data_IF_983130299966
#
_entry.id   IF_983130299966
#
_cell.length_a   1.000
_cell.length_b   1.000
_cell.length_c   1.000
_cell.angle_alpha   90.00
_cell.angle_beta   90.00
_cell.angle_gamma   90.00
#
_symmetry.space_group_name_H-M   'P 1'
#
loop_
_entity.id
_entity.type
_entity.pdbx_description
1 polymer ?
#
# COMPACT_ATOMS: atom_id res chain seq x y z
N UNK A 1 -28.23 3.27 51.14
CA UNK A 1 -27.52 3.24 49.87
C UNK A 1 -27.60 1.50 49.40
N UNK A 2 -28.50 1.28 48.48
CA UNK A 2 -29.13 -0.40 48.23
C UNK A 2 -28.20 -0.08 46.59
N UNK A 3 -27.36 -1.15 46.01
CA UNK A 3 -26.50 -1.20 45.11
C UNK A 3 -27.42 -1.84 44.50
N UNK A 4 -28.39 -2.10 43.27
CA UNK A 4 -28.78 -3.01 42.26
C UNK A 4 -28.09 -3.42 41.66
N UNK A 5 -27.62 -4.67 42.33
CA UNK A 5 -27.09 -5.50 40.40
C UNK A 5 -28.14 -5.29 39.46
N UNK A 6 -27.98 -4.82 38.33
CA UNK A 6 -28.84 -5.11 37.00
C UNK A 6 -28.36 -6.19 36.97
N UNK A 7 -29.27 -7.41 36.75
CA UNK A 7 -28.95 -8.81 36.18
C UNK A 7 -29.17 -8.20 34.64
N UNK A 8 -27.67 -9.10 34.03
CA UNK A 8 -28.11 -8.64 32.28
C UNK A 8 -28.58 -9.79 31.53
N UNK A 9 -29.76 -9.72 31.20
CA UNK A 9 -30.88 -10.64 30.74
C UNK A 9 -30.06 -11.34 29.27
N UNK A 10 -29.77 -11.80 29.34
CA UNK A 10 -29.45 -12.51 27.81
C UNK A 10 -30.26 -13.16 27.11
N UNK A 11 -30.34 -12.20 25.77
CA UNK A 11 -31.37 -12.04 25.65
C UNK A 11 -32.06 -13.14 24.29
N UNK A 12 -30.94 -13.75 23.48
CA UNK A 12 -30.84 -14.25 22.61
C UNK A 12 -29.36 -14.98 22.20
N UNK A 13 -29.21 -16.30 22.30
CA UNK A 13 -28.16 -17.10 21.88
C UNK A 13 -27.96 -17.76 20.44
N UNK A 14 -27.64 -17.31 19.66
CA UNK A 14 -27.88 -17.73 18.48
C UNK A 14 -26.34 -18.57 18.17
N UNK A 15 -26.95 -20.13 18.45
CA UNK A 15 -26.20 -20.99 17.69
C UNK A 15 -25.49 -21.36 16.49
N UNK A 16 -24.34 -20.80 15.74
CA UNK A 16 -23.98 -21.38 14.72
C UNK A 16 -23.30 -22.44 14.71
N UNK A 17 -23.74 -23.60 14.19
CA UNK A 17 -23.24 -24.96 13.93
C UNK A 17 -21.42 -24.92 13.99
N UNK A 18 -21.23 -24.44 13.18
CA UNK A 18 -19.59 -23.59 12.69
C UNK A 18 -19.11 -23.22 13.53
N UNK A 19 -19.40 -21.80 13.73
CA UNK A 19 -18.48 -20.72 14.21
C UNK A 19 -18.64 -19.94 15.58
N UNK A 20 -18.86 -20.69 16.23
CA UNK A 20 -18.85 -20.22 17.85
C UNK A 20 -20.29 -19.34 18.21
N UNK A 21 -20.62 -19.28 19.31
CA UNK A 21 -21.71 -18.16 19.81
C UNK A 21 -21.49 -16.87 19.23
N UNK A 22 -22.80 -16.43 19.08
CA UNK A 22 -22.68 -14.56 19.02
C UNK A 22 -23.98 -14.05 19.96
N UNK A 23 -23.75 -13.39 21.50
CA UNK A 23 -24.76 -12.98 22.31
C UNK A 23 -24.48 -11.44 21.92
N UNK A 24 -26.02 -11.74 21.89
CA UNK A 24 -25.88 -9.81 21.69
C UNK A 24 -27.18 -9.47 22.87
N UNK A 25 -26.63 -8.41 23.54
CA UNK A 25 -27.23 -7.18 24.44
C UNK A 25 -27.80 -6.34 23.74
N UNK A 26 -28.72 -6.13 24.15
CA UNK A 26 -29.73 -5.32 23.46
C UNK A 26 -29.87 -3.68 24.22
N UNK A 27 -29.78 -4.15 25.43
CA UNK A 27 -30.26 -2.89 27.10
C UNK A 27 -29.21 -1.85 26.85
N UNK A 28 -27.97 -1.60 26.14
CA UNK A 28 -27.19 -0.67 26.63
C UNK A 28 -27.29 -0.05 25.37
N UNK A 29 -27.85 0.35 24.48
CA UNK A 29 -27.85 1.02 23.07
C UNK A 29 -26.71 1.17 22.17
N UNK A 30 -24.99 0.26 22.73
CA UNK A 30 -24.14 -0.33 22.66
C UNK A 30 -24.33 -1.26 21.64
N UNK A 31 -24.06 -1.63 20.18
CA UNK A 31 -23.97 -2.28 18.87
C UNK A 31 -22.80 -3.33 19.14
N UNK A 32 -22.41 -3.26 20.64
CA UNK A 32 -21.32 -4.16 20.42
C UNK A 32 -21.35 -5.97 20.13
N UNK A 33 -20.49 -6.28 19.14
CA UNK A 33 -20.39 -7.97 19.02
C UNK A 33 -19.37 -8.47 19.82
N UNK A 34 -19.98 -9.15 20.44
CA UNK A 34 -19.04 -10.15 21.05
C UNK A 34 -18.61 -11.39 20.09
N UNK A 35 -17.54 -11.74 19.70
CA UNK A 35 -16.87 -12.79 19.29
C UNK A 35 -16.60 -14.01 20.24
N UNK A 36 -17.14 -14.75 20.49
CA UNK A 36 -16.51 -15.67 21.62
C UNK A 36 -15.53 -16.89 20.74
N UNK A 37 -14.23 -17.06 21.18
CA UNK A 37 -13.50 -17.67 20.33
C UNK A 37 -13.56 -19.33 20.26
N UNK A 38 -13.26 -19.94 19.51
CA UNK A 38 -13.94 -21.50 19.06
C UNK A 38 -13.58 -22.37 21.01
N UNK A 39 -12.46 -21.85 21.36
CA UNK A 39 -11.81 -22.66 22.37
C UNK A 39 -12.68 -22.36 23.84
N UNK A 40 -13.34 -21.01 23.36
CA UNK A 40 -14.24 -20.91 24.75
C UNK A 40 -15.72 -21.82 25.03
N UNK A 41 -15.25 -23.28 24.16
CA UNK A 41 -16.59 -24.29 24.18
C UNK A 41 -15.85 -25.21 24.29
N UNK A 42 -16.00 -25.76 25.60
CA UNK A 42 -15.11 -26.92 26.10
C UNK A 42 -15.22 -28.16 25.05
N UNK A 43 -16.29 -28.32 24.03
CA UNK A 43 -16.54 -29.66 23.29
C UNK A 43 -15.55 -28.96 22.23
N UNK A 44 -14.66 -28.05 22.08
CA UNK A 44 -13.93 -27.62 20.81
C UNK A 44 -12.87 -27.08 21.20
N UNK A 45 -12.71 -27.36 22.83
CA UNK A 45 -11.30 -26.75 23.47
C UNK A 45 -10.19 -27.85 22.77
N UNK A 46 -9.07 -27.69 22.31
CA UNK A 46 -8.30 -28.22 22.01
C UNK A 46 -7.57 -28.89 23.03
N UNK A 47 -7.87 -28.18 24.23
CA UNK A 47 -7.22 -28.91 25.71
C UNK A 47 -7.90 -29.88 25.98
N UNK A 48 -8.96 -30.38 25.84
CA UNK A 48 -9.79 -31.21 25.97
C UNK A 48 -9.80 -32.39 25.40
N UNK A 49 -10.45 -33.64 25.89
CA UNK A 49 -10.44 -34.67 25.22
C UNK A 49 -11.27 -34.88 23.83
N UNK A 50 -12.45 -34.45 24.30
CA UNK A 50 -13.19 -34.32 23.18
C UNK A 50 -13.40 -32.90 22.20
N UNK A 51 -12.93 -31.48 22.63
CA UNK A 51 -12.50 -30.70 21.53
C UNK A 51 -11.03 -31.01 20.74
N UNK A 52 -9.99 -32.06 21.31
CA UNK A 52 -9.35 -32.41 20.19
C UNK A 52 -9.62 -33.39 19.04
N UNK A 53 -10.31 -34.08 19.65
CA UNK A 53 -11.03 -34.97 18.27
C UNK A 53 -11.67 -34.18 17.79
N UNK A 54 -12.53 -33.05 17.99
CA UNK A 54 -13.60 -31.47 17.00
C UNK A 54 -12.60 -31.30 16.02
N UNK A 55 -11.36 -30.95 17.00
CA UNK A 55 -10.08 -29.90 16.32
C UNK A 55 -9.50 -30.99 15.10
N UNK A 56 -9.08 -31.96 15.66
CA UNK A 56 -8.21 -32.71 14.42
C UNK A 56 -9.23 -33.81 13.17
N UNK A 57 -10.43 -33.06 13.52
CA UNK A 57 -11.51 -33.59 12.42
C UNK A 57 -11.36 -32.65 11.49
N UNK A 58 -11.72 -31.27 11.99
CA UNK A 58 -12.27 -29.68 11.56
C UNK A 58 -11.21 -29.41 10.86
N UNK A 59 -10.45 -29.44 11.69
CA UNK A 59 -8.88 -29.02 10.80
C UNK A 59 -7.99 -30.01 9.42
N UNK A 60 -8.68 -30.61 9.66
CA UNK A 60 -8.55 -31.68 8.38
C UNK A 60 -9.53 -31.29 7.34
N UNK A 61 -10.28 -30.96 7.60
CA UNK A 61 -11.53 -30.54 6.69
C UNK A 61 -11.27 -28.79 5.75
N UNK A 62 -10.52 -27.92 6.67
CA UNK A 62 -10.50 -26.74 5.89
C UNK A 62 -9.06 -26.34 6.04
N UNK A 63 -8.84 -25.68 5.05
CA UNK A 63 -7.09 -25.59 4.66
C UNK A 63 -7.11 -24.15 6.16
N UNK A 64 -5.58 -23.95 5.93
CA UNK A 64 -5.13 -22.96 6.65
C UNK A 64 -5.64 -21.34 6.58
N UNK A 65 -6.11 -21.03 5.93
CA UNK A 65 -6.29 -19.92 5.76
C UNK A 65 -8.23 -19.60 5.87
N UNK A 66 -8.72 -20.40 5.60
CA UNK A 66 -10.18 -20.86 5.98
C UNK A 66 -10.49 -21.07 7.24
N UNK A 67 -9.40 -21.84 8.19
CA UNK A 67 -9.05 -22.03 9.65
C UNK A 67 -8.68 -20.85 10.48
N UNK A 68 -7.95 -19.72 9.98
CA UNK A 68 -7.38 -18.85 10.69
C UNK A 68 -8.45 -17.96 10.53
N UNK A 69 -9.14 -17.76 9.67
CA UNK A 69 -10.37 -16.26 9.39
C UNK A 69 -11.46 -17.05 10.22
N UNK A 70 -12.24 -18.00 10.18
CA UNK A 70 -13.32 -18.84 10.97
C UNK A 70 -12.91 -18.96 12.07
N UNK A 71 -11.77 -19.70 12.62
CA UNK A 71 -11.18 -20.35 14.14
C UNK A 71 -10.36 -18.78 15.33
N UNK A 72 -9.26 -18.57 14.09
CA UNK A 72 -8.36 -17.91 14.78
C UNK A 72 -9.08 -16.30 14.84
N UNK A 73 -9.68 -15.65 13.91
CA UNK A 73 -10.44 -14.53 13.39
C UNK A 73 -9.46 -13.58 13.16
N UNK A 74 -8.15 -14.35 12.22
CA UNK A 74 -7.56 -13.63 11.27
C UNK A 74 -8.07 -12.69 10.44
N UNK A 75 -8.23 -11.61 10.42
CA UNK A 75 -8.57 -10.51 9.39
C UNK A 75 -8.34 -10.66 8.17
N UNK A 76 -6.94 -10.76 7.40
CA UNK A 76 -6.47 -11.26 6.75
C UNK A 76 -6.09 -13.01 5.90
N UNK A 77 -6.97 -13.28 6.65
CA UNK A 77 -6.74 -14.93 6.44
C UNK A 77 -7.61 -15.20 5.30
N UNK A 78 -7.78 -15.19 3.83
CA UNK A 78 -8.55 -15.54 2.84
C UNK A 78 -8.21 -16.20 1.85
N UNK A 79 -8.98 -16.67 1.01
CA UNK A 79 -9.09 -17.83 0.13
C UNK A 79 -8.24 -17.21 -1.37
N UNK A 80 -7.62 -17.96 -1.87
CA UNK A 80 -6.72 -17.29 -3.32
C UNK A 80 -5.12 -17.24 -2.79
N UNK A 81 -4.39 -17.20 -3.86
CA UNK A 81 -3.20 -16.67 -3.81
C UNK A 81 -2.39 -15.24 -3.62
N UNK A 82 -1.82 -15.22 -2.48
CA UNK A 82 -1.45 -13.52 -2.56
C UNK A 82 -0.62 -13.18 -3.50
N UNK A 83 -0.59 -11.89 -3.93
CA UNK A 83 0.61 -11.08 -5.14
C UNK A 83 1.67 -11.22 -4.42
N UNK A 84 1.93 -10.94 -3.09
CA UNK A 84 3.05 -10.16 -2.83
C UNK A 84 3.51 -11.50 -1.71
N UNK A 85 3.68 -12.79 -1.60
CA UNK A 85 3.81 -13.63 -0.32
C UNK A 85 5.28 -13.73 0.23
N UNK A 86 6.37 -13.12 -0.05
CA UNK A 86 7.50 -12.64 0.34
C UNK A 86 7.89 -11.30 1.29
N UNK A 87 6.65 -10.31 1.54
CA UNK A 87 6.27 -9.15 2.31
C UNK A 87 6.37 -9.55 3.38
N UNK A 88 6.93 -9.26 4.13
CA UNK A 88 7.21 -9.14 5.23
C UNK A 88 7.53 -7.96 6.54
N UNK A 89 6.31 -7.58 7.32
CA UNK A 89 6.29 -6.77 7.95
C UNK A 89 7.72 -6.48 9.08
N UNK A 90 8.06 -6.83 9.76
CA UNK A 90 9.16 -6.81 10.25
C UNK A 90 10.63 -6.19 9.02
N UNK A 91 11.02 -6.55 7.91
CA UNK A 91 11.40 -6.08 7.18
C UNK A 91 11.24 -5.14 6.25
N UNK A 92 9.97 -5.07 6.05
CA UNK A 92 9.54 -3.98 4.98
C UNK A 92 8.57 -2.50 5.58
N UNK A 93 8.00 -3.02 7.05
CA UNK A 93 7.24 -1.82 7.46
C UNK A 93 8.29 -1.26 8.36
N UNK A 94 8.72 0.59 8.31
CA UNK A 94 9.68 1.04 9.10
C UNK A 94 8.47 1.58 9.87
N UNK A 95 9.01 1.75 11.28
CA UNK A 95 8.62 2.85 12.00
C UNK A 95 9.12 4.15 11.46
N UNK A 96 7.72 5.45 10.81
CA UNK A 96 8.00 6.13 10.18
C UNK A 96 9.00 6.59 9.28
N UNK A 97 8.64 6.74 8.17
CA UNK A 97 9.36 7.15 6.89
C UNK A 97 9.52 8.80 6.65
N UNK A 98 10.48 9.41 6.46
CA UNK A 98 10.69 10.53 6.41
C UNK A 98 11.31 10.27 4.92
N UNK A 99 10.80 11.24 3.81
CA UNK A 99 11.16 12.45 2.87
C UNK A 99 12.33 12.38 2.94
N UNK A 100 12.93 11.80 1.76
CA UNK A 100 14.38 12.24 1.25
C UNK A 100 14.48 13.65 0.97
N UNK A 101 15.27 14.78 1.53
CA UNK A 101 15.12 16.06 1.11
C UNK A 101 16.66 16.15 -0.82
N UNK A 102 15.63 16.51 -0.89
CA UNK A 102 16.14 16.86 -2.93
C UNK A 102 15.98 15.86 -3.59
N UNK A 103 14.79 14.85 -3.33
CA UNK A 103 14.42 14.22 -3.86
C UNK A 103 13.09 14.01 -4.13
N UNK A 104 12.51 14.21 -5.85
CA UNK A 104 11.29 14.19 -5.42
C UNK A 104 10.36 13.15 -5.43
N UNK A 105 9.17 14.11 -4.44
CA UNK A 105 8.26 13.18 -4.23
C UNK A 105 7.35 12.51 -5.57
N UNK A 106 7.25 11.48 -5.71
CA UNK A 106 6.49 10.69 -6.51
C UNK A 106 5.05 11.09 -6.51
N UNK A 107 3.37 11.32 -7.01
CA UNK A 107 2.24 11.04 -6.43
C UNK A 107 1.84 10.21 -7.80
N UNK A 108 1.60 9.20 -7.80
CA UNK A 108 0.50 8.38 -8.16
C UNK A 108 -0.48 7.61 -8.25
N UNK A 109 -1.53 8.44 -8.91
CA UNK A 109 -2.86 8.86 -9.22
C UNK A 109 -3.58 7.42 -9.91
N UNK A 110 -4.53 6.68 -8.90
CA UNK A 110 -5.61 6.31 -9.85
C UNK A 110 -7.24 6.46 -9.80
N UNK A 111 -7.37 7.26 -10.28
CA UNK A 111 -8.89 7.83 -10.75
C UNK A 111 -10.13 6.77 -10.88
N UNK A 112 -10.84 6.22 -10.06
CA UNK A 112 -11.70 5.50 -9.94
C UNK A 112 -13.33 6.44 -9.70
N UNK A 113 -14.89 5.67 -10.26
CA UNK A 113 -15.43 5.87 -10.34
C UNK A 113 -16.61 5.73 -8.67
N UNK A 114 -16.24 4.28 -8.04
CA UNK A 114 -16.53 5.00 -6.58
C UNK A 114 -15.67 4.95 -5.55
N UNK A 115 -14.25 4.96 -6.23
CA UNK A 115 -13.01 5.03 -5.24
C UNK A 115 -11.86 5.29 -6.06
N UNK A 116 -11.28 6.48 -5.40
CA UNK A 116 -10.06 7.24 -6.18
C UNK A 116 -9.29 6.55 -5.24
N UNK A 117 -7.83 6.95 -5.93
CA UNK A 117 -6.50 6.99 -4.56
C UNK A 117 -5.47 7.25 -5.61
N UNK A 118 -4.46 7.94 -4.41
CA UNK A 118 -3.22 8.45 -4.33
C UNK A 118 -2.31 7.79 -3.62
N UNK A 119 -0.91 7.74 -4.06
CA UNK A 119 0.11 7.05 -3.43
C UNK A 119 1.06 8.11 -3.66
N UNK A 120 1.93 8.63 -2.55
CA UNK A 120 3.01 9.26 -2.09
C UNK A 120 3.83 8.68 -2.07
N UNK A 121 5.16 8.47 -2.84
CA UNK A 121 6.67 7.86 -2.51
C UNK A 121 7.60 8.57 -3.35
N UNK A 122 8.90 7.61 -2.86
CA UNK A 122 10.36 8.41 -3.28
C UNK A 122 10.59 7.26 -3.50
N UNK A 123 11.83 7.81 -4.88
CA UNK A 123 12.47 6.15 -5.26
C UNK A 123 13.72 6.83 -4.85
N UNK A 124 14.47 6.76 -3.98
CA UNK A 124 16.02 6.96 -3.43
C UNK A 124 16.92 6.12 -4.01
N UNK A 125 17.83 6.41 -4.72
CA UNK A 125 18.96 5.91 -5.55
C UNK A 125 20.09 6.03 -4.94
N UNK A 126 20.58 4.47 -4.70
CA UNK A 126 21.53 4.11 -4.35
C UNK A 126 22.77 3.75 -5.06
N UNK A 127 23.91 3.96 -4.78
CA UNK A 127 25.34 4.13 -5.25
C UNK A 127 26.15 2.85 -5.73
N UNK A 128 25.42 1.46 -5.07
CA UNK A 128 25.56 0.38 -5.57
C UNK A 128 24.33 -0.49 -5.78
N UNK A 129 24.09 -1.43 -6.19
CA UNK A 129 22.15 -1.84 -6.15
C UNK A 129 21.22 -1.22 -6.72
N UNK A 130 19.80 -2.03 -6.04
CA UNK A 130 18.86 -1.27 -6.45
C UNK A 130 18.51 0.20 -5.63
N UNK A 131 17.52 0.86 -6.14
CA UNK A 131 16.90 1.46 -5.67
C UNK A 131 16.46 1.36 -4.89
N UNK A 132 15.93 1.92 -3.37
CA UNK A 132 15.30 1.99 -2.25
C UNK A 132 14.06 2.59 -2.93
N UNK A 133 12.04 1.87 -3.08
CA UNK A 133 10.95 2.27 -3.20
C UNK A 133 10.67 2.83 -1.57
N UNK A 134 10.29 4.09 -1.61
CA UNK A 134 9.65 4.26 0.06
C UNK A 134 8.87 4.65 -0.25
N UNK A 135 7.53 4.17 0.39
CA UNK A 135 5.65 4.45 0.10
C UNK A 135 5.70 5.14 1.39
N UNK A 136 5.42 6.72 1.49
CA UNK A 136 5.04 7.59 2.17
C UNK A 136 4.01 7.52 2.80
N UNK A 137 2.76 7.57 2.25
CA UNK A 137 1.29 8.01 2.34
C UNK A 137 0.09 7.47 1.25
N UNK A 138 -0.93 6.74 1.26
CA UNK A 138 -2.34 6.83 1.02
C UNK A 138 -2.96 7.50 0.94
N UNK A 139 -3.79 8.06 -0.06
CA UNK A 139 -4.86 9.01 0.38
C UNK A 139 -5.98 8.28 -0.81
N UNK A 140 -6.83 7.91 -0.03
CA UNK A 140 -8.48 8.12 -0.93
C UNK A 140 -9.61 8.52 -1.14
N UNK A 141 -10.65 8.69 -1.89
CA UNK A 141 -11.96 8.99 -1.14
C UNK A 141 -13.06 7.91 -1.80
N UNK A 142 -14.17 7.72 -1.47
CA UNK A 142 -15.32 6.99 -1.93
C UNK A 142 -16.33 7.42 -1.81
N UNK A 143 -17.12 7.65 -2.72
CA UNK A 143 -17.95 8.13 -3.60
C UNK A 143 -18.24 9.33 -3.93
N UNK A 144 -16.97 10.20 -4.35
CA UNK A 144 -16.80 11.26 -4.52
C UNK A 144 -16.05 11.84 -5.95
N UNK A 145 -16.57 13.02 -6.16
CA UNK A 145 -15.89 13.56 -7.16
C UNK A 145 -14.43 12.96 -7.11
N UNK A 146 -13.63 13.29 -8.36
CA UNK A 146 -12.05 12.71 -8.48
C UNK A 146 -11.17 14.05 -7.96
N UNK A 147 -11.51 15.28 -8.03
CA UNK A 147 -11.63 16.78 -7.83
C UNK A 147 -11.50 16.91 -6.19
N UNK A 148 -12.27 15.86 -5.53
CA UNK A 148 -12.20 16.09 -4.14
C UNK A 148 -10.81 15.57 -3.74
N UNK A 149 -10.56 14.03 -4.46
CA UNK A 149 -9.05 13.57 -4.07
C UNK A 149 -7.92 14.49 -4.14
N UNK A 150 -7.96 15.47 -5.69
CA UNK A 150 -6.84 16.18 -5.90
C UNK A 150 -6.98 17.50 -5.07
N UNK A 151 -7.51 17.87 -4.61
CA UNK A 151 -7.93 18.92 -3.35
C UNK A 151 -7.23 18.15 -2.36
N UNK A 152 -7.91 17.19 -1.50
CA UNK A 152 -7.34 16.46 -0.30
C UNK A 152 -5.46 16.16 -0.58
N UNK A 153 -5.47 16.11 -1.89
CA UNK A 153 -3.68 15.36 -2.10
C UNK A 153 -2.89 16.59 -2.08
N UNK A 154 -3.51 17.48 -2.36
CA UNK A 154 -3.12 18.91 -2.95
C UNK A 154 -2.57 19.81 -1.44
N UNK A 155 -3.84 19.75 -0.78
CA UNK A 155 -3.40 20.25 0.96
C UNK A 155 -2.31 19.63 1.18
N UNK A 156 -2.52 18.16 1.24
CA UNK A 156 -1.25 17.43 2.23
C UNK A 156 0.02 18.10 1.02
N UNK A 157 0.26 17.58 0.39
CA UNK A 157 1.72 18.30 -0.39
C UNK A 157 2.08 19.42 -0.14
N UNK A 158 1.08 20.49 0.43
CA UNK A 158 1.40 22.17 0.80
C UNK A 158 1.56 22.07 2.45
N UNK A 159 0.76 21.10 2.72
CA UNK A 159 1.23 21.21 5.16
C UNK A 159 2.16 20.59 4.95
N UNK A 160 2.28 19.23 4.50
CA UNK A 160 3.09 17.40 4.97
C UNK A 160 4.58 17.71 4.07
N UNK A 161 4.44 18.04 3.23
CA UNK A 161 5.33 18.19 2.02
C UNK A 161 6.07 19.63 1.89
N UNK A 162 6.11 20.42 2.78
CA UNK A 162 6.67 21.21 1.83
C UNK A 162 7.78 21.80 1.38
N UNK A 163 8.42 22.43 0.59
CA UNK A 163 9.63 22.45 -0.41
C UNK A 163 10.00 21.04 -0.97
N UNK A 164 9.13 20.18 -0.66
CA UNK A 164 9.14 19.13 -1.76
C UNK A 164 8.98 19.78 -3.51
N UNK A 165 9.80 18.85 -4.10
CA UNK A 165 8.94 19.32 -5.47
C UNK A 165 8.25 17.77 -5.85
N UNK A 166 7.15 18.03 -6.96
CA UNK A 166 6.21 16.55 -6.84
C UNK A 166 6.38 15.75 -8.30
N UNK A 167 6.28 15.02 -8.76
CA UNK A 167 6.38 14.11 -9.85
C UNK A 167 4.81 13.74 -10.03
N UNK A 168 4.12 13.99 -10.84
CA UNK A 168 2.57 13.11 -10.86
C UNK A 168 2.67 12.08 -12.60
N UNK A 169 1.86 11.01 -11.94
CA UNK A 169 1.87 9.56 -12.52
C UNK A 169 0.45 9.03 -12.08
N UNK A 170 -0.07 8.96 -13.91
CA UNK A 170 -1.42 8.52 -13.83
C UNK A 170 -1.53 7.48 -15.07
N UNK A 171 -2.40 6.94 -15.41
CA UNK A 171 -2.69 5.66 -15.97
C UNK A 171 -3.30 6.32 -17.52
N UNK A 172 -3.01 5.89 -18.33
CA UNK A 172 -2.93 6.06 -19.81
C UNK A 172 -4.93 6.71 -20.07
N UNK A 173 -5.10 5.55 -19.30
CA UNK A 173 -7.14 5.97 -19.65
C UNK A 173 -7.29 6.86 -18.96
N UNK A 174 -6.82 7.67 -17.98
CA UNK A 174 -6.96 8.43 -17.24
C UNK A 174 -7.06 9.77 -18.18
N UNK A 175 -6.96 9.27 -19.50
CA UNK A 175 -6.71 10.54 -21.26
C UNK A 175 -8.25 10.57 -21.15
N UNK A 176 -9.07 9.24 -21.44
CA UNK A 176 -9.56 8.85 -22.49
C UNK A 176 -11.59 8.06 -21.62
N UNK A 177 -11.15 8.01 -20.24
CA UNK A 177 -12.13 7.10 -19.93
C UNK A 177 -12.51 8.58 -18.71
N UNK A 178 -13.72 9.66 -19.35
CA UNK A 178 -14.32 10.63 -18.36
C UNK A 178 -14.58 10.27 -16.83
N UNK A 179 -14.30 10.84 -16.08
CA UNK A 179 -14.46 10.75 -14.09
C UNK A 179 -15.91 11.47 -14.20
N UNK A 180 -16.89 11.14 -14.42
CA UNK A 180 -18.40 11.57 -13.86
C UNK A 180 -18.76 12.88 -14.74
N UNK A 181 -20.14 12.78 -14.56
CA UNK A 181 -21.00 13.60 -14.88
C UNK A 181 -20.69 14.97 -15.75
N UNK A 182 -19.72 15.52 -16.04
CA UNK A 182 -19.49 17.04 -16.57
C UNK A 182 -18.42 16.27 -17.81
N UNK A 183 -18.42 14.89 -18.13
CA UNK A 183 -17.62 14.72 -19.05
C UNK A 183 -15.99 15.24 -19.52
N UNK A 184 -15.75 15.50 -18.33
CA UNK A 184 -14.01 15.64 -18.21
C UNK A 184 -13.53 14.43 -17.90
N UNK A 185 -12.19 14.52 -18.32
CA UNK A 185 -11.04 13.60 -18.00
C UNK A 185 -10.25 13.82 -16.73
N UNK A 186 -9.59 12.56 -16.32
CA UNK A 186 -8.76 12.84 -14.78
C UNK A 186 -8.05 13.78 -15.34
N UNK A 187 -7.32 13.23 -16.52
CA UNK A 187 -6.13 14.85 -17.13
C UNK A 187 -6.73 16.02 -16.58
N UNK A 188 -7.56 16.59 -17.17
CA UNK A 188 -8.17 17.85 -17.67
C UNK A 188 -8.43 18.61 -15.89
N UNK A 189 -8.94 17.21 -15.14
CA UNK A 189 -8.91 17.58 -13.71
C UNK A 189 -7.68 17.72 -12.89
N UNK A 190 -6.86 17.36 -13.11
CA UNK A 190 -5.57 17.56 -12.48
C UNK A 190 -4.90 19.11 -13.02
N UNK A 191 -5.03 18.73 -14.37
CA UNK A 191 -4.86 20.39 -14.87
C UNK A 191 -5.50 21.86 -14.22
N UNK A 192 -6.78 21.57 -13.79
CA UNK A 192 -7.44 22.80 -13.47
C UNK A 192 -6.89 22.75 -12.05
N UNK A 193 -5.77 21.94 -11.36
CA UNK A 193 -5.31 22.37 -9.89
C UNK A 193 -3.88 22.97 -10.45
N UNK A 194 -3.60 22.90 -11.36
CA UNK A 194 -2.49 23.22 -12.20
C UNK A 194 -1.30 21.88 -11.82
N UNK A 195 -1.96 20.72 -12.30
CA UNK A 195 -0.74 19.49 -12.32
C UNK A 195 -0.93 18.99 -13.44
N UNK A 196 0.05 18.57 -13.68
CA UNK A 196 0.29 18.70 -14.72
C UNK A 196 1.08 16.90 -15.32
N UNK A 197 -0.20 15.59 -14.97
CA UNK A 197 0.55 14.21 -15.10
C UNK A 197 0.88 13.78 -16.29
N UNK A 198 2.63 12.57 -15.78
CA UNK A 198 2.70 11.78 -16.97
C UNK A 198 2.03 10.87 -17.07
N UNK A 199 2.02 9.80 -18.14
CA UNK A 199 0.96 8.85 -18.13
C UNK A 199 1.61 7.77 -19.15
N UNK A 200 1.81 6.59 -18.83
CA UNK A 200 2.30 5.63 -19.62
C UNK A 200 1.68 4.29 -19.86
N UNK A 201 1.43 3.40 -20.45
CA UNK A 201 0.99 2.49 -20.85
C UNK A 201 1.56 1.59 -20.10
N UNK A 202 0.84 0.83 -18.82
CA UNK A 202 1.69 -0.50 -18.29
C UNK A 202 0.64 -1.77 -18.03
N UNK A 203 0.81 -2.74 -18.32
CA UNK A 203 -0.19 -3.42 -17.11
C UNK A 203 0.36 -4.37 -15.99
N UNK A 204 -1.35 -4.87 -15.27
CA UNK A 204 -0.85 -4.89 -13.75
C UNK A 204 0.71 -5.92 -13.39
N UNK A 205 0.84 -6.68 -14.29
CA UNK A 205 1.99 -8.29 -13.98
C UNK A 205 3.02 -7.57 -14.00
N UNK A 206 3.32 -6.54 -15.49
CA UNK A 206 4.41 -5.65 -15.03
C UNK A 206 4.82 -4.60 -13.95
N UNK A 207 4.07 -4.08 -12.92
CA UNK A 207 3.63 -3.54 -11.93
C UNK A 207 3.77 -4.38 -10.89
N UNK A 208 2.95 -5.55 -10.88
CA UNK A 208 3.11 -6.62 -9.77
C UNK A 208 4.74 -7.09 -9.99
N UNK A 209 5.32 -7.57 -11.05
CA UNK A 209 6.22 -8.33 -10.90
C UNK A 209 7.76 -7.58 -10.68
N UNK A 210 7.70 -5.91 -10.83
CA UNK A 210 8.49 -5.20 -10.59
C UNK A 210 8.19 -4.91 -8.90
N UNK A 211 7.20 -4.63 -7.66
CA UNK A 211 7.27 -4.57 -7.39
C UNK A 211 7.54 -5.99 -6.46
N UNK A 212 7.88 -7.32 -6.89
CA UNK A 212 7.90 -8.45 -6.23
C UNK A 212 9.83 -8.48 -6.73
N UNK A 213 10.17 -8.19 -7.25
CA UNK A 213 11.30 -8.04 -7.77
C UNK A 213 11.91 -6.90 -6.61
N UNK A 214 11.38 -5.63 -5.82
CA UNK A 214 11.99 -5.19 -4.85
C UNK A 214 11.89 -5.45 -3.47
N UNK A 215 10.56 -6.64 -3.16
CA UNK A 215 10.29 -7.08 -1.88
C UNK A 215 11.48 -8.55 -1.55
N UNK A 216 11.54 -9.39 -2.85
CA UNK A 216 12.69 -10.04 -2.83
C UNK A 216 14.13 -9.95 -2.68
N UNK A 217 14.04 -8.61 -2.59
CA UNK A 217 15.71 -8.27 -2.95
C UNK A 217 15.65 -7.39 -1.20
N UNK A 218 17.14 -7.91 -0.75
CA UNK A 218 17.57 -6.60 0.50
C UNK A 218 18.86 -6.28 -0.67
N UNK A 219 18.05 -4.79 -0.41
CA UNK A 219 19.89 -3.89 -0.75
C UNK A 219 20.66 -3.60 0.25
N UNK A 220 21.87 -3.68 -0.48
CA UNK A 220 23.37 -3.33 0.31
C UNK A 220 23.23 -2.41 1.77
N UNK A 221 24.06 -2.77 2.57
CA UNK A 221 23.99 -2.54 4.30
C UNK A 221 22.75 -3.11 4.72
N UNK A 222 22.13 -4.17 4.31
CA UNK A 222 20.96 -5.18 5.12
C UNK A 222 19.23 -3.91 5.13
N UNK A 223 19.11 -3.31 4.49
CA UNK A 223 18.04 -2.38 4.21
C UNK A 223 17.60 -2.92 2.98
N UNK A 224 16.10 -3.10 3.02
CA UNK A 224 15.13 -3.58 2.05
C UNK A 224 15.01 -2.60 0.66
N UNK A 225 14.83 -3.19 -0.33
CA UNK A 225 14.66 -2.17 -1.27
C UNK A 225 13.23 -1.86 -1.59
N UNK A 226 12.27 -2.34 -0.67
CA UNK A 226 11.20 -1.49 -0.87
C UNK A 226 10.27 -1.34 0.59
N UNK A 227 10.41 -0.49 1.05
CA UNK A 227 9.49 0.12 2.69
C UNK A 227 8.53 0.78 2.49
N UNK A 228 7.61 0.65 3.68
CA UNK A 228 6.15 1.50 3.63
C UNK A 228 6.26 1.86 5.21
N UNK A 229 5.31 3.07 5.63
CA UNK A 229 5.04 3.67 6.75
C UNK A 229 3.98 2.61 7.03
N UNK A 230 3.98 2.28 8.03
CA UNK A 230 2.77 1.16 8.21
C UNK A 230 1.46 2.07 9.03
N UNK A 231 1.59 3.52 9.20
CA UNK A 231 0.77 4.10 10.10
C UNK A 231 0.19 5.04 8.61
N UNK A 232 0.64 5.18 8.20
CA UNK A 232 0.22 6.28 6.65
C UNK A 232 -0.53 5.41 5.55
N UNK A 233 0.24 4.42 5.50
CA UNK A 233 -0.43 3.10 4.56
C UNK A 233 -1.14 2.07 4.85
N UNK A 234 -2.15 1.96 5.91
CA UNK A 234 -2.57 1.01 6.13
C UNK A 234 -3.36 0.00 5.41
N UNK A 235 -3.88 0.37 4.09
CA UNK A 235 -4.30 -0.74 3.41
C UNK A 235 -3.64 -1.31 2.70
N UNK A 236 -2.44 -0.13 2.15
CA UNK A 236 -1.70 -0.77 1.28
C UNK A 236 -0.64 -1.76 2.48
N UNK A 237 -0.88 -1.71 3.32
CA UNK A 237 0.11 -2.74 4.41
C UNK A 237 -1.12 -3.31 4.58
N UNK A 238 -2.32 -3.51 4.75
CA UNK A 238 -3.28 -4.79 4.66
C UNK A 238 -2.97 -5.73 3.31
N UNK A 239 -2.91 -4.79 1.89
CA UNK A 239 -2.93 -5.57 1.05
C UNK A 239 -1.64 -6.40 0.74
N UNK A 240 -0.52 -5.91 1.21
CA UNK A 240 0.68 -6.36 0.83
C UNK A 240 0.94 -8.23 1.30
N UNK A 241 -0.04 -7.66 3.33
CA UNK A 241 0.07 -9.07 4.40
C UNK A 241 -1.19 -9.92 3.30
N UNK A 242 -2.03 -9.53 2.16
CA UNK A 242 -2.71 -10.91 0.95
C UNK A 242 -4.12 -10.18 1.25
N UNK A 243 -4.71 -8.84 1.31
CA UNK A 243 -5.57 -8.60 0.75
C UNK A 243 -6.02 -8.18 -0.76
N UNK A 244 -4.16 -8.14 -0.72
CA UNK A 244 -4.26 -7.83 -2.67
C UNK A 244 -3.63 -9.55 -3.39
N UNK A 245 -4.47 -10.34 -3.50
CA UNK A 245 -4.50 -11.29 -4.07
C UNK A 245 -5.24 -12.07 -5.73
N UNK A 246 -4.85 -12.47 -5.97
CA UNK A 246 -5.86 -13.62 -6.77
C UNK A 246 -6.44 -13.89 -6.54
N UNK A 247 -7.76 -14.36 -7.65
CA UNK A 247 -9.42 -15.34 -7.55
C UNK A 247 -8.88 -16.54 -7.04
N UNK A 248 -9.19 -17.12 -6.36
CA UNK A 248 -9.63 -18.54 -6.26
C UNK A 248 -9.40 -19.61 -7.64
N UNK A 249 -8.54 -20.17 -8.06
CA UNK A 249 -8.29 -20.85 -9.26
C UNK A 249 -8.67 -19.96 -10.27
N UNK A 250 -8.15 -18.68 -10.36
CA UNK A 250 -7.64 -17.86 -11.39
C UNK A 250 -6.13 -17.08 -11.06
N UNK A 251 -5.65 -16.94 -12.84
CA UNK A 251 -4.99 -16.12 -12.24
C UNK A 251 -5.55 -14.36 -12.44
N UNK A 252 -6.41 -14.02 -12.59
CA UNK A 252 -7.28 -13.00 -12.35
C UNK A 252 -7.09 -12.09 -10.75
N UNK A 253 -6.67 -11.10 -10.72
CA UNK A 253 -6.39 -10.27 -9.69
C UNK A 253 -7.96 -9.85 -9.14
N UNK A 254 -7.87 -10.51 -7.82
CA UNK A 254 -9.50 -10.26 -7.17
C UNK A 254 -9.18 -8.49 -6.81
N UNK A 255 -11.00 -7.98 -7.07
CA UNK A 255 -10.92 -6.74 -7.26
C UNK A 255 -11.07 -6.17 -5.87
N UNK A 256 -10.84 -6.28 -4.69
CA UNK A 256 -10.83 -5.93 -3.35
C UNK A 256 -10.84 -4.40 -3.10
N UNK A 257 -11.07 -4.03 -1.92
CA UNK A 257 -10.95 -2.57 -1.85
C UNK A 257 -9.30 -1.71 -1.74
N UNK A 258 -8.59 -2.62 -1.82
CA UNK A 258 -6.90 -1.96 -1.87
C UNK A 258 -6.62 -1.99 -3.35
N UNK A 259 -7.40 -2.61 -4.36
CA UNK A 259 -6.61 -2.51 -6.19
C UNK A 259 -6.21 -1.39 -6.34
N UNK A 260 -7.26 -0.07 -6.19
CA UNK A 260 -7.24 1.38 -6.39
C UNK A 260 -5.87 1.70 -5.95
N UNK A 261 -5.06 1.41 -4.84
CA UNK A 261 -4.52 1.79 -4.08
C UNK A 261 -2.72 1.05 -4.80
N UNK A 262 -3.02 -0.05 -5.49
CA UNK A 262 -1.56 -1.13 -5.83
C UNK A 262 -1.73 -0.39 -7.17
N UNK A 263 -2.65 -0.15 -8.13
CA UNK A 263 -2.78 0.64 -9.23
C UNK A 263 -2.13 2.15 -8.91
N UNK A 264 -2.36 2.39 -8.14
CA UNK A 264 -2.27 4.09 -8.06
C UNK A 264 -0.20 3.93 -7.83
N UNK A 265 0.08 3.12 -6.74
CA UNK A 265 1.15 2.93 -7.00
C UNK A 265 2.46 2.05 -7.78
N UNK A 266 1.59 1.37 -8.35
CA UNK A 266 2.05 0.51 -9.85
C UNK A 266 2.37 1.92 -10.51
N UNK A 267 1.55 2.59 -11.29
CA UNK A 267 1.57 3.79 -12.02
C UNK A 267 2.80 4.77 -11.48
N UNK A 268 3.27 5.15 -10.41
CA UNK A 268 4.46 5.72 -9.42
C UNK A 268 5.45 5.38 -9.73
N UNK A 269 5.80 4.24 -9.29
CA UNK A 269 6.43 3.01 -9.28
C UNK A 269 7.33 2.50 -10.74
N UNK A 270 6.18 2.46 -11.84
CA UNK A 270 6.80 1.81 -12.78
C UNK A 270 7.58 2.51 -13.46
N UNK A 271 7.29 3.90 -13.93
CA UNK A 271 8.50 4.87 -15.27
C UNK A 271 9.20 5.31 -14.40
N UNK A 272 9.71 5.41 -13.22
CA UNK A 272 10.50 5.97 -12.51
C UNK A 272 11.57 5.35 -12.43
N UNK A 273 11.20 3.34 -11.57
CA UNK A 273 12.04 2.57 -11.12
C UNK A 273 12.73 2.14 -12.72
N UNK A 274 11.49 1.81 -13.98
CA UNK A 274 12.20 1.10 -14.75
C UNK A 274 13.17 1.81 -15.67
N UNK A 275 13.04 3.50 -15.87
CA UNK A 275 14.79 3.96 -15.94
C UNK A 275 15.64 4.09 -15.25
N UNK A 276 15.49 4.06 -13.78
CA UNK A 276 16.85 3.44 -12.97
C UNK A 276 17.02 2.52 -13.19
N UNK A 277 16.77 1.06 -13.73
CA UNK A 277 17.01 0.14 -13.49
C UNK A 277 17.25 -0.55 -14.86
N UNK A 278 16.94 -0.26 -16.05
CA UNK A 278 17.79 0.15 -17.72
C UNK A 278 19.15 1.00 -17.47
N UNK A 279 19.20 2.40 -17.15
CA UNK A 279 20.05 3.02 -17.15
C UNK A 279 21.20 2.40 -16.09
N UNK A 280 21.48 1.96 -15.14
CA UNK A 280 21.84 0.90 -14.41
C UNK A 280 22.55 -0.56 -15.16
N UNK A 281 22.21 -1.14 -16.39
CA UNK A 281 21.61 -2.10 -17.06
C UNK A 281 23.22 -1.81 -18.01
N UNK A 282 22.94 -0.34 -18.77
CA UNK A 282 23.92 0.31 -20.08
C UNK A 282 24.57 1.08 -19.10
N UNK A 283 24.98 0.84 -18.27
CA UNK A 283 26.61 1.46 -17.72
C UNK A 283 27.57 0.77 -18.34
N UNK A 284 28.24 1.56 -19.01
CA UNK A 284 29.62 0.53 -19.61
C UNK A 284 30.38 -0.22 -18.33
N UNK A 285 30.92 -0.90 -18.30
CA UNK A 285 31.64 -1.68 -17.07
C UNK A 285 32.71 -0.82 -16.60
N UNK A 286 33.16 0.17 -17.30
CA UNK A 286 34.67 1.08 -17.05
C UNK A 286 33.62 2.43 -17.25
N UNK A 287 32.93 2.77 -17.11
CA UNK A 287 32.35 4.10 -17.22
C UNK A 287 32.68 4.18 -15.60
N UNK A 288 33.62 5.98 -15.39
CA UNK A 288 33.75 6.30 -14.02
C UNK A 288 32.56 6.70 -13.21
N UNK A 289 32.63 5.80 -12.05
CA UNK A 289 31.69 6.02 -10.93
C UNK A 289 31.36 7.26 -11.04
N UNK A 290 29.90 8.01 -11.36
CA UNK A 290 29.28 8.71 -10.83
C UNK A 290 29.53 9.07 -8.96
N UNK A 291 30.50 9.90 -8.58
CA UNK A 291 30.40 9.99 -7.29
C UNK A 291 29.68 11.19 -6.95
N UNK A 292 28.71 10.75 -6.33
CA UNK A 292 27.62 11.88 -5.70
C UNK A 292 28.32 12.43 -4.85
N UNK A 293 29.82 13.32 -5.09
CA UNK A 293 30.14 14.52 -4.08
C UNK A 293 29.28 15.56 -3.71
N UNK A 294 29.15 15.10 -2.45
CA UNK A 294 28.56 16.65 -1.44
C UNK A 294 29.79 17.51 -1.40
N UNK A 295 30.16 18.46 -2.92
CA UNK A 295 31.30 19.35 -2.51
C UNK A 295 31.24 20.29 -3.43
N UNK A 296 31.36 21.45 -2.81
CA UNK A 296 31.47 22.31 -3.61
C UNK A 296 32.56 22.43 -4.62
N UNK A 297 32.72 23.05 -5.63
CA UNK A 297 33.97 23.20 -6.83
C UNK A 297 33.84 24.79 -6.91
N UNK A 298 34.98 25.47 -6.51
CA UNK A 298 35.47 26.69 -7.07
C UNK A 298 36.64 26.21 -8.05
N UNK A 299 36.03 26.78 -9.19
CA UNK A 299 37.15 27.04 -10.58
C UNK A 299 37.49 27.96 -10.53
N UNK A 300 38.87 28.26 -10.77
CA UNK A 300 39.32 29.88 -10.82
C UNK A 300 39.63 29.64 -12.06
N UNK A 301 39.19 30.56 -13.56
CA UNK A 301 39.84 30.09 -14.53
C UNK A 301 39.95 31.75 -15.10
N UNK A 302 40.80 32.34 -15.24
CA UNK A 302 41.20 33.57 -16.07
C UNK A 302 40.93 34.73 -15.17
N UNK A 303 41.06 35.02 -13.90
CA UNK A 303 41.36 36.51 -12.80
C UNK A 303 39.56 37.32 -12.95
N UNK A 304 38.73 36.22 -12.97
CA UNK A 304 37.46 36.72 -12.77
C UNK A 304 36.27 36.27 -12.40
N UNK A 305 35.84 36.22 -11.08
CA UNK A 305 35.13 35.51 -10.33
C UNK A 305 33.51 35.88 -10.89
N UNK A 306 33.02 34.80 -11.36
CA UNK A 306 31.37 34.66 -12.18
C UNK A 306 30.79 33.62 -11.64
N UNK A 307 29.89 33.65 -11.01
CA UNK A 307 28.65 32.41 -10.00
C UNK A 307 27.85 32.63 -11.06
N UNK A 308 27.64 31.43 -12.31
CA UNK A 308 26.90 30.70 -13.08
C UNK A 308 26.43 29.49 -13.04
N UNK A 309 25.21 29.48 -12.59
CA UNK A 309 24.09 28.08 -11.99
C UNK A 309 24.00 27.35 -13.64
N UNK A 310 24.54 26.44 -13.99
CA UNK A 310 23.90 25.95 -15.24
C UNK A 310 23.42 23.70 -14.80
N UNK A 311 22.15 24.17 -15.55
CA UNK A 311 21.92 22.57 -14.86
C UNK A 311 21.92 22.05 -16.20
N UNK A 312 22.40 20.56 -16.44
CA UNK A 312 22.31 20.13 -17.59
C UNK A 312 21.00 18.92 -17.39
N UNK A 313 20.50 19.13 -18.22
CA UNK A 313 18.71 17.94 -18.25
C UNK A 313 19.42 16.86 -19.10
N UNK A 314 19.35 15.70 -18.67
CA UNK A 314 19.82 14.32 -19.58
C UNK A 314 18.75 13.59 -19.15
#
# INVERSE_FOLDING_TARGET
MTSSTKQLRVLTIKRNPGNGFAVIYKDLGIDDRYVMHYTSDPDKDPSTERGKQWFETVRKTMDRATWNREMEGDPYSHVGKAIFPDFRTEIHAANRIYPVEGINIIRGWDPGWCVSACVFMQIVPFEKGLPQLRILREVETFNSDFAVLVQKVKHISETEYDGYDFWDEIDIEGKTRKAASQGNTPVKILGSFGIAPRYQKSSPEERIALLNHLIGNRVQNGEPALVLDPVLCRKLLTGFLGLYRRKQDSDQIDKTEVVHLFDALGYGARNNLMQLIKFKRDEPKNAPKLVIGTGWQEEVIEGKKQKKRHWLAC
#
